data_IF_997061373749
#
_entry.id   IF_997061373749
#
_cell.length_a   1.000
_cell.length_b   1.000
_cell.length_c   1.000
_cell.angle_alpha   90.00
_cell.angle_beta   90.00
_cell.angle_gamma   90.00
#
_symmetry.space_group_name_H-M   'P 1'
#
loop_
_entity.id
_entity.type
_entity.pdbx_description
1 polymer ?
#
# COMPACT_ATOMS: atom_id res chain seq x y z
N UNK A 1 2.72 -30.50 -5.42
CA UNK A 1 2.55 -31.67 -4.79
C UNK A 1 1.60 -32.45 -3.96
N UNK A 2 1.01 -31.28 -3.09
CA UNK A 2 -0.21 -31.39 -2.16
C UNK A 2 -1.51 -30.64 -2.39
N UNK A 3 -1.74 -30.43 -3.91
CA UNK A 3 -2.89 -29.56 -3.77
C UNK A 3 -3.72 -30.30 -3.28
N UNK A 4 -4.34 -31.51 -3.73
CA UNK A 4 -5.46 -31.96 -3.20
C UNK A 4 -6.04 -32.09 -1.81
N UNK A 5 -5.08 -31.84 -1.32
CA UNK A 5 -5.90 -32.13 0.50
C UNK A 5 -6.12 -30.36 0.78
N UNK A 6 -5.37 -29.61 0.51
CA UNK A 6 -5.44 -28.29 0.25
C UNK A 6 -6.43 -27.06 0.45
N UNK A 7 -6.77 -27.54 -1.06
CA UNK A 7 -8.20 -27.37 -1.89
C UNK A 7 -9.12 -27.44 -1.29
N UNK A 8 -9.64 -27.91 -0.64
CA UNK A 8 -10.88 -27.58 0.03
C UNK A 8 -11.07 -26.61 1.02
N UNK A 9 -10.22 -27.00 1.91
CA UNK A 9 -9.52 -25.91 3.01
C UNK A 9 -9.40 -24.35 3.07
N UNK A 10 -8.88 -24.48 1.95
CA UNK A 10 -8.81 -22.65 1.53
C UNK A 10 -9.03 -22.87 0.24
N UNK A 11 -9.85 -21.74 -0.18
CA UNK A 11 -9.59 -20.94 -1.62
C UNK A 11 -8.17 -20.76 -1.92
N UNK A 12 -7.40 -21.82 -3.06
CA UNK A 12 -6.25 -20.83 -3.16
C UNK A 12 -6.55 -19.29 -3.93
N UNK A 13 -6.02 -18.64 -3.70
CA UNK A 13 -5.60 -17.35 -3.96
C UNK A 13 -4.42 -17.10 -4.38
N UNK A 14 -4.01 -16.94 -5.67
CA UNK A 14 -2.37 -16.73 -6.43
C UNK A 14 -2.01 -15.90 -5.87
N UNK A 15 -0.96 -16.73 -5.11
CA UNK A 15 0.23 -15.58 -4.51
C UNK A 15 0.49 -14.73 -5.15
N UNK A 16 0.25 -12.98 -5.31
CA UNK A 16 0.36 -12.18 -5.78
C UNK A 16 2.12 -11.86 -5.54
N UNK A 17 2.61 -11.99 -7.02
CA UNK A 17 3.99 -11.94 -6.85
C UNK A 17 4.61 -10.64 -5.85
N UNK A 18 5.81 -10.86 -4.98
CA UNK A 18 6.00 -10.14 -3.99
C UNK A 18 6.55 -8.96 -5.15
N UNK A 19 5.73 -7.92 -5.18
CA UNK A 19 6.45 -6.69 -5.64
C UNK A 19 6.69 -5.94 -4.78
N UNK A 20 8.47 -5.76 -4.98
CA UNK A 20 9.21 -5.05 -4.46
C UNK A 20 8.48 -3.77 -3.66
N UNK A 21 9.29 -3.87 -2.13
CA UNK A 21 8.45 -2.58 -1.49
C UNK A 21 9.25 -1.26 -1.63
N UNK A 22 8.85 -0.03 -1.84
CA UNK A 22 10.04 0.86 -2.15
C UNK A 22 9.46 1.49 -0.92
N UNK A 23 10.55 2.50 -0.64
CA UNK A 23 10.24 3.59 0.78
C UNK A 23 10.28 5.29 -0.36
N UNK A 24 9.48 5.84 0.00
CA UNK A 24 9.06 7.20 -0.58
C UNK A 24 9.27 8.03 0.51
N UNK A 25 9.90 9.18 -0.03
CA UNK A 25 10.06 10.30 0.96
C UNK A 25 8.39 11.34 0.71
N UNK A 26 8.19 11.43 2.07
CA UNK A 26 6.99 12.09 1.51
C UNK A 26 7.50 13.74 2.59
N UNK A 27 6.83 14.35 2.91
CA UNK A 27 7.08 15.70 3.35
C UNK A 27 5.53 16.24 3.98
N UNK A 28 5.42 16.87 5.11
CA UNK A 28 4.42 18.01 5.54
C UNK A 28 2.96 16.82 5.35
N UNK A 29 2.63 16.09 5.15
CA UNK A 29 1.24 15.30 4.82
C UNK A 29 1.01 15.62 6.59
N UNK A 30 -0.16 15.58 6.82
CA UNK A 30 -0.96 15.42 8.00
C UNK A 30 -0.99 14.16 8.44
N UNK A 31 -0.80 13.42 9.37
CA UNK A 31 -0.70 11.60 9.68
C UNK A 31 -1.77 11.21 9.90
N UNK A 32 -3.06 12.25 10.06
CA UNK A 32 -4.53 12.00 9.98
C UNK A 32 -4.90 12.16 8.50
N UNK A 33 -5.03 11.29 7.66
CA UNK A 33 -5.02 11.31 6.54
C UNK A 33 -6.54 10.17 6.20
N UNK A 34 -7.78 11.12 6.41
CA UNK A 34 -9.18 10.11 5.74
C UNK A 34 -10.22 10.63 4.45
N UNK A 35 -9.49 11.73 4.05
CA UNK A 35 -10.41 12.45 3.06
C UNK A 35 -10.10 12.53 1.32
N UNK A 36 -10.41 12.72 0.38
CA UNK A 36 -10.37 12.74 -1.06
C UNK A 36 -9.15 13.37 -1.18
N UNK A 37 -9.34 14.92 -0.43
CA UNK A 37 -8.13 15.57 -0.52
C UNK A 37 -6.85 15.04 -0.23
N UNK A 38 -6.80 14.66 0.67
CA UNK A 38 -5.36 13.70 1.27
C UNK A 38 -4.98 13.02 0.75
N UNK A 39 -5.62 12.51 -0.41
CA UNK A 39 -5.02 11.19 -1.35
C UNK A 39 -4.74 12.06 -2.18
N UNK A 40 -5.00 13.05 -2.97
CA UNK A 40 -4.40 14.00 -4.12
C UNK A 40 -3.40 14.35 -3.42
N UNK A 41 -3.06 15.14 -2.57
CA UNK A 41 -1.96 15.97 -1.66
C UNK A 41 -0.98 14.85 -1.91
N UNK A 42 -1.21 13.33 -1.42
CA UNK A 42 -0.44 12.08 -1.16
C UNK A 42 0.10 11.74 -2.57
N UNK A 43 -0.74 11.84 -3.87
CA UNK A 43 -0.43 11.46 -5.02
C UNK A 43 0.65 12.66 -5.58
N UNK A 44 0.14 14.19 -5.87
CA UNK A 44 1.25 15.16 -5.79
C UNK A 44 2.22 15.08 -5.35
N UNK A 45 2.55 14.87 -4.06
CA UNK A 45 4.16 14.77 -3.26
C UNK A 45 5.02 13.51 -3.91
N UNK A 46 3.87 12.75 -3.67
CA UNK A 46 5.02 11.28 -4.14
C UNK A 46 5.37 11.51 -6.05
N UNK A 47 4.38 11.81 -6.97
CA UNK A 47 4.97 12.27 -8.13
C UNK A 47 6.30 13.18 -7.70
N UNK A 48 6.08 14.16 -7.35
CA UNK A 48 7.13 15.21 -7.24
C UNK A 48 8.17 14.90 -6.61
N UNK A 49 8.28 14.10 -5.53
CA UNK A 49 9.52 13.83 -4.53
C UNK A 49 10.37 12.42 -5.18
N UNK A 50 9.76 11.31 -5.99
CA UNK A 50 9.63 9.93 -6.14
C UNK A 50 9.66 9.85 -7.74
N UNK A 51 10.87 10.04 -8.27
CA UNK A 51 10.42 10.41 -10.12
C UNK A 51 10.22 8.75 -10.55
N UNK A 52 9.34 8.67 -11.04
CA UNK A 52 9.16 7.07 -11.38
C UNK A 52 8.66 5.62 -10.95
N UNK A 53 8.05 6.70 -9.71
CA UNK A 53 6.73 5.70 -8.62
C UNK A 53 5.54 6.41 -9.33
N UNK A 54 4.62 5.35 -9.35
CA UNK A 54 3.39 5.76 -9.10
C UNK A 54 2.29 4.97 -7.93
N UNK A 55 1.33 5.80 -7.90
CA UNK A 55 0.50 5.45 -6.49
C UNK A 55 -0.03 4.08 -7.17
N UNK A 56 -0.14 2.99 -6.56
CA UNK A 56 -1.11 1.88 -7.45
C UNK A 56 -2.34 1.74 -6.18
N UNK A 57 -2.60 2.30 -5.72
CA UNK A 57 -3.93 2.24 -4.70
C UNK A 57 -4.31 3.24 -3.87
N UNK A 58 -5.03 3.04 -2.73
CA UNK A 58 -5.13 3.93 -1.39
C UNK A 58 -4.16 3.90 -0.35
N UNK A 59 -3.32 4.28 0.00
CA UNK A 59 -2.48 4.16 1.12
C UNK A 59 -3.21 4.11 2.30
N UNK A 60 -2.95 3.37 2.95
CA UNK A 60 -2.96 2.90 4.39
C UNK A 60 -1.59 2.68 5.56
N UNK A 61 -2.56 3.21 6.73
CA UNK A 61 -1.11 2.89 7.74
C UNK A 61 -0.77 1.21 7.70
N UNK A 62 0.39 0.83 8.29
CA UNK A 62 1.04 -0.13 8.36
C UNK A 62 0.37 -0.82 9.96
N UNK A 63 0.42 0.54 10.89
CA UNK A 63 0.76 0.53 11.74
C UNK A 63 -0.54 1.05 12.63
N UNK A 64 -1.07 0.46 14.10
CA UNK A 64 -1.97 1.07 14.34
C UNK A 64 -2.08 2.80 14.92
N UNK A 65 -3.45 3.32 15.18
CA UNK A 65 -3.29 4.99 15.34
C UNK A 65 -2.47 5.17 16.49
N UNK A 66 -2.47 4.41 17.39
CA UNK A 66 -1.69 4.58 18.72
C UNK A 66 0.22 4.53 18.68
N UNK A 67 0.50 4.10 17.12
CA UNK A 67 1.94 3.60 16.63
C UNK A 67 2.25 4.81 15.47
N UNK A 68 1.40 5.59 15.63
CA UNK A 68 1.70 6.77 13.79
C UNK A 68 2.10 7.58 14.27
#
# INVERSE_FOLDING_TARGET
>A
ENQEIWESVTYFKAALPIQPWYKVAIHNIPTSFYTNESLAVLKSEISTFNKGFEIVGNPYWLTKEDRR
#
